data_IF_795432358425
#
_entry.id   IF_795432358425
#
_cell.length_a   1.000
_cell.length_b   1.000
_cell.length_c   1.000
_cell.angle_alpha   90.00
_cell.angle_beta   90.00
_cell.angle_gamma   90.00
#
_symmetry.space_group_name_H-M   'P 1'
#
loop_
_entity.id
_entity.type
_entity.pdbx_description
1 polymer ?
#
# COMPACT_ATOMS: atom_id res chain seq x y z
N UNK A 1 6.92 -29.60 20.51
CA UNK A 1 6.19 -29.69 22.05
C UNK A 1 6.78 -28.61 22.89
N UNK A 2 5.74 -27.66 22.95
CA UNK A 2 6.12 -26.77 24.38
C UNK A 2 6.44 -26.85 25.40
N UNK A 3 6.96 -26.99 26.08
CA UNK A 3 6.64 -27.20 27.64
C UNK A 3 6.26 -25.99 28.13
N UNK A 4 5.69 -25.70 29.50
CA UNK A 4 5.02 -24.49 29.70
C UNK A 4 6.49 -23.43 30.30
N UNK A 5 7.52 -23.66 30.47
CA UNK A 5 8.64 -23.06 31.01
C UNK A 5 9.67 -22.78 29.61
N UNK A 6 9.08 -22.96 28.26
CA UNK A 6 9.29 -22.41 27.35
C UNK A 6 8.74 -20.95 26.74
N UNK A 7 7.47 -21.11 27.06
CA UNK A 7 6.06 -19.81 26.67
C UNK A 7 7.21 -19.06 27.49
N UNK A 8 6.97 -17.89 26.61
CA UNK A 8 7.14 -16.24 26.34
C UNK A 8 6.94 -15.37 28.03
N UNK A 9 5.60 -15.96 28.07
CA UNK A 9 4.84 -15.25 28.86
C UNK A 9 5.21 -15.52 30.52
N UNK A 10 5.93 -16.53 30.77
CA UNK A 10 6.42 -17.25 31.91
C UNK A 10 7.36 -17.28 32.37
N UNK A 11 8.45 -17.00 31.41
CA UNK A 11 10.10 -17.27 31.71
C UNK A 11 10.39 -16.08 32.72
N UNK A 12 9.50 -14.77 32.78
CA UNK A 12 9.89 -14.02 34.31
C UNK A 12 9.11 -14.45 35.55
N UNK A 13 8.26 -15.92 35.66
CA UNK A 13 7.99 -15.93 36.65
C UNK A 13 9.27 -16.84 38.35
N UNK A 14 9.20 -16.65 39.42
CA UNK A 14 10.60 -16.88 40.52
C UNK A 14 9.92 -18.50 40.41
N UNK A 15 10.67 -19.45 40.90
CA UNK A 15 10.69 -21.07 41.23
C UNK A 15 9.59 -21.12 42.19
N UNK A 16 8.78 -20.09 43.11
CA UNK A 16 7.87 -20.32 43.56
C UNK A 16 6.46 -20.45 42.59
N UNK A 17 6.36 -19.48 42.14
CA UNK A 17 5.71 -19.26 41.25
C UNK A 17 5.41 -20.35 40.40
N UNK A 18 6.44 -20.93 39.46
CA UNK A 18 6.26 -21.93 38.62
C UNK A 18 5.90 -22.77 39.24
N UNK A 19 6.26 -23.18 40.59
CA UNK A 19 5.69 -24.64 41.64
C UNK A 19 4.17 -24.13 41.20
N UNK A 20 3.23 -23.21 41.66
CA UNK A 20 1.83 -22.95 41.50
C UNK A 20 1.30 -22.96 40.09
N UNK A 21 2.20 -22.63 39.36
CA UNK A 21 1.32 -22.67 37.75
C UNK A 21 1.36 -24.17 37.71
N UNK A 22 2.50 -25.13 37.93
CA UNK A 22 2.74 -26.15 37.47
C UNK A 22 1.19 -27.11 37.98
N UNK A 23 0.93 -26.77 39.26
CA UNK A 23 -0.05 -27.20 39.46
C UNK A 23 -1.39 -26.72 39.20
N UNK A 24 -1.62 -25.82 38.86
CA UNK A 24 -3.01 -25.08 38.55
C UNK A 24 -3.31 -25.58 36.84
N UNK A 25 -2.31 -25.65 35.80
CA UNK A 25 -2.37 -25.92 34.89
C UNK A 25 -2.74 -26.81 34.61
N UNK A 26 -3.74 -27.38 33.74
CA UNK A 26 -4.56 -28.93 33.42
C UNK A 26 -4.43 -29.12 31.95
N UNK A 27 -3.94 -30.03 31.44
CA UNK A 27 -3.71 -30.41 30.06
C UNK A 27 -4.91 -30.87 29.64
N UNK A 28 -5.34 -30.57 28.42
CA UNK A 28 -6.46 -31.23 27.76
C UNK A 28 -6.18 -30.70 26.08
N UNK A 29 -6.62 -32.02 25.50
CA UNK A 29 -6.72 -32.33 24.04
C UNK A 29 -7.88 -31.83 23.13
N UNK A 30 -7.87 -31.39 22.03
CA UNK A 30 -8.80 -31.30 21.08
C UNK A 30 -8.27 -32.06 19.67
N UNK A 31 -9.58 -32.76 19.08
CA UNK A 31 -9.10 -33.01 18.20
C UNK A 31 -9.16 -31.90 17.13
N UNK A 32 -8.84 -32.40 15.53
CA UNK A 32 -8.59 -31.22 14.32
C UNK A 32 -10.02 -31.17 14.23
N UNK A 33 -10.81 -29.81 14.05
CA UNK A 33 -11.92 -29.21 13.82
C UNK A 33 -12.68 -28.95 15.00
N UNK A 34 -12.17 -29.59 16.00
CA UNK A 34 -12.62 -29.49 17.58
C UNK A 34 -12.91 -27.80 18.02
N UNK A 35 -14.35 -27.23 18.78
CA UNK A 35 -14.41 -26.39 19.19
C UNK A 35 -13.90 -26.46 20.74
N UNK A 36 -12.60 -25.15 21.19
CA UNK A 36 -12.13 -25.25 22.50
C UNK A 36 -13.01 -24.29 23.20
N UNK A 37 -13.90 -23.09 22.57
CA UNK A 37 -14.99 -22.95 23.45
C UNK A 37 -15.33 -21.62 21.95
N UNK A 38 -17.00 -20.88 22.07
CA UNK A 38 -17.35 -20.47 21.74
C UNK A 38 -17.54 -18.95 21.84
N UNK A 39 -17.49 -17.89 21.29
CA UNK A 39 -17.92 -16.50 20.99
C UNK A 39 -19.11 -16.77 21.84
N UNK A 40 -18.99 -15.21 23.13
CA UNK A 40 -20.16 -15.54 23.49
C UNK A 40 -20.10 -16.72 25.32
N UNK A 41 -19.19 -17.44 25.02
CA UNK A 41 -18.84 -18.38 26.46
C UNK A 41 -18.54 -17.59 27.46
N UNK A 42 -18.70 -18.01 28.95
CA UNK A 42 -18.45 -17.39 29.92
C UNK A 42 -16.56 -17.32 29.84
N UNK A 43 -15.24 -16.45 29.94
CA UNK A 43 -14.31 -16.84 30.40
C UNK A 43 -13.74 -17.47 31.55
N UNK A 44 -14.02 -18.95 31.24
CA UNK A 44 -13.80 -19.71 32.56
C UNK A 44 -11.88 -19.94 32.34
N UNK A 45 -11.40 -19.51 32.21
CA UNK A 45 -9.46 -19.44 31.79
C UNK A 45 -8.85 -19.47 30.77
N UNK A 46 -7.34 -19.05 30.86
CA UNK A 46 -6.44 -19.01 29.89
C UNK A 46 -5.82 -20.20 29.50
N UNK A 47 -5.97 -20.04 27.96
CA UNK A 47 -5.31 -21.48 26.98
C UNK A 47 -3.96 -21.09 26.80
N UNK A 48 -2.62 -22.31 26.61
CA UNK A 48 -1.53 -22.16 26.59
C UNK A 48 -1.34 -23.44 25.37
N UNK A 49 -0.99 -23.05 24.25
CA UNK A 49 -0.95 -23.91 23.52
C UNK A 49 0.73 -24.81 23.23
N UNK A 50 0.54 -26.02 24.17
CA UNK A 50 1.55 -26.90 24.00
C UNK A 50 1.93 -27.98 22.65
N UNK A 51 1.18 -28.23 21.78
CA UNK A 51 1.22 -28.41 20.62
C UNK A 51 0.09 -28.78 20.04
N UNK A 52 0.25 -28.33 18.32
CA UNK A 52 -1.08 -28.15 17.44
C UNK A 52 -0.92 -26.77 16.73
N UNK A 53 -2.38 -26.41 16.50
CA UNK A 53 -2.39 -25.10 15.95
C UNK A 53 -4.19 -24.61 16.26
N UNK A 54 -3.90 -23.80 16.68
CA UNK A 54 -5.44 -22.88 17.10
C UNK A 54 -6.05 -21.83 16.08
N UNK A 55 -7.24 -21.84 15.49
CA UNK A 55 -7.46 -20.65 15.07
C UNK A 55 -8.49 -19.97 15.75
N UNK A 56 -8.46 -18.68 15.87
CA UNK A 56 -9.38 -17.65 15.78
C UNK A 56 -10.41 -17.04 15.12
N UNK A 57 -11.31 -16.92 15.75
CA UNK A 57 -12.59 -16.83 14.58
C UNK A 57 -14.01 -16.25 14.85
N UNK A 58 -13.78 -15.23 14.20
CA UNK A 58 -15.59 -14.69 14.44
C UNK A 58 -16.79 -14.60 13.33
N UNK A 59 -17.96 -14.98 13.60
CA UNK A 59 -19.01 -15.48 13.07
C UNK A 59 -19.36 -14.46 12.31
N UNK A 60 -19.36 -13.89 11.43
CA UNK A 60 -20.47 -12.67 10.86
C UNK A 60 -21.58 -13.03 10.64
N UNK A 61 -22.40 -11.73 11.02
CA UNK A 61 -23.70 -11.69 10.62
C UNK A 61 -24.23 -12.31 9.05
N UNK A 62 -23.36 -12.89 8.14
CA UNK A 62 -23.49 -13.45 6.96
C UNK A 62 -23.18 -14.97 7.27
N UNK A 63 -23.05 -15.26 8.44
CA UNK A 63 -22.43 -16.77 8.58
C UNK A 63 -20.93 -17.03 7.76
N UNK A 64 -20.45 -15.96 7.09
CA UNK A 64 -19.17 -16.38 7.06
C UNK A 64 -17.53 -16.25 8.42
N UNK A 65 -17.50 -16.98 8.20
CA UNK A 65 -15.52 -17.17 9.52
C UNK A 65 -14.75 -16.22 8.94
N UNK A 66 -14.75 -15.25 10.09
CA UNK A 66 -13.84 -14.27 9.48
C UNK A 66 -12.36 -14.65 10.31
N UNK A 67 -11.39 -15.10 9.99
CA UNK A 67 -10.38 -15.69 10.83
C UNK A 67 -9.32 -14.50 11.43
N UNK A 68 -9.40 -14.08 12.61
CA UNK A 68 -8.46 -13.25 13.45
C UNK A 68 -6.75 -13.41 13.19
N UNK A 69 -6.74 -14.59 13.83
CA UNK A 69 -5.56 -15.23 14.02
C UNK A 69 -5.38 -16.74 14.25
N UNK A 70 -3.98 -17.32 13.87
CA UNK A 70 -3.56 -18.68 13.52
C UNK A 70 -2.65 -18.64 14.75
N UNK A 71 -2.78 -19.28 15.78
CA UNK A 71 -1.81 -19.69 16.86
C UNK A 71 -1.47 -20.83 16.93
N UNK A 72 -0.12 -21.05 17.40
CA UNK A 72 1.09 -21.95 17.43
C UNK A 72 1.46 -22.16 18.87
N UNK A 73 2.20 -23.53 19.07
CA UNK A 73 2.88 -23.44 20.08
C UNK A 73 3.97 -22.58 20.77
N UNK A 74 3.19 -22.31 22.54
CA UNK A 74 4.00 -21.48 23.02
C UNK A 74 2.91 -20.07 23.33
N UNK A 75 2.57 -19.88 22.24
CA UNK A 75 0.87 -18.79 22.23
C UNK A 75 -0.09 -18.88 23.03
N UNK A 76 -0.66 -17.78 23.91
CA UNK A 76 -2.07 -17.82 24.62
C UNK A 76 -3.20 -17.36 24.24
N UNK A 77 -4.05 -17.91 24.20
CA UNK A 77 -5.70 -17.32 24.05
C UNK A 77 -6.25 -17.73 25.22
N UNK A 78 -7.59 -17.06 25.07
CA UNK A 78 -9.40 -16.56 25.98
C UNK A 78 -7.96 -15.64 27.42
N UNK A 79 -7.42 -14.61 27.01
CA UNK A 79 -7.03 -14.68 28.48
C UNK A 79 -7.79 -12.97 28.56
N UNK A 80 -8.44 -12.19 27.26
CA UNK A 80 -9.27 -10.98 27.12
C UNK A 80 -10.31 -11.11 28.46
N UNK A 81 -11.30 -12.28 28.10
CA UNK A 81 -12.28 -12.35 28.67
C UNK A 81 -11.83 -12.97 30.33
N UNK A 82 -10.82 -13.32 30.61
CA UNK A 82 -10.49 -13.56 32.07
C UNK A 82 -9.92 -12.21 32.69
N UNK A 83 -9.55 -11.41 31.73
CA UNK A 83 -9.21 -10.36 32.23
C UNK A 83 -10.31 -9.22 32.56
N UNK A 84 -11.08 -9.13 31.35
CA UNK A 84 -11.80 -7.96 31.50
C UNK A 84 -13.46 -8.38 31.97
N UNK A 85 -13.39 -9.41 32.49
CA UNK A 85 -14.74 -10.22 33.58
C UNK A 85 -15.60 -10.32 31.89
N UNK A 86 -15.60 -10.59 30.88
CA UNK A 86 -16.39 -10.20 29.77
C UNK A 86 -16.56 -12.04 28.92
N UNK A 87 -17.58 -11.99 28.14
CA UNK A 87 -17.87 -13.72 27.34
C UNK A 87 -16.66 -13.67 26.42
N UNK A 88 -16.37 -14.76 25.91
CA UNK A 88 -15.51 -14.93 25.11
C UNK A 88 -15.52 -14.23 23.92
N UNK A 89 -14.81 -13.12 23.05
CA UNK A 89 -14.72 -12.19 22.12
C UNK A 89 -14.99 -12.99 20.65
N UNK A 90 -14.32 -14.41 20.55
CA UNK A 90 -14.03 -14.87 19.61
C UNK A 90 -14.45 -16.37 19.69
N UNK A 91 -14.55 -17.28 18.83
CA UNK A 91 -14.58 -18.90 18.34
C UNK A 91 -13.01 -19.14 18.59
N UNK A 92 -12.89 -20.21 19.21
CA UNK A 92 -11.48 -20.78 19.03
C UNK A 92 -11.73 -22.52 18.62
N UNK A 93 -11.05 -22.53 18.02
CA UNK A 93 -11.28 -24.37 16.98
C UNK A 93 -9.77 -24.63 16.75
N UNK A 94 -9.49 -25.62 16.74
CA UNK A 94 -8.17 -26.96 16.73
C UNK A 94 -8.23 -26.80 15.58
N UNK A 95 -7.27 -26.73 14.48
CA UNK A 95 -7.09 -26.90 13.20
C UNK A 95 -6.16 -28.16 12.83
N UNK A 96 -5.85 -28.52 13.62
CA UNK A 96 -5.46 -30.07 14.10
C UNK A 96 -5.21 -30.70 15.16
N UNK A 97 -4.71 -31.59 15.38
CA UNK A 97 -4.71 -32.13 16.89
C UNK A 97 -3.89 -31.76 17.68
N UNK A 98 -4.59 -30.99 18.79
CA UNK A 98 -4.22 -29.74 19.69
C UNK A 98 -4.23 -30.31 21.00
N UNK A 99 -3.06 -30.31 21.62
CA UNK A 99 -2.72 -30.22 23.33
C UNK A 99 -2.29 -28.80 24.22
N UNK A 100 -2.87 -28.77 24.69
CA UNK A 100 -3.13 -26.97 25.78
C UNK A 100 -2.99 -27.18 26.99
N UNK A 101 -2.27 -26.44 27.65
CA UNK A 101 -2.61 -25.85 29.55
C UNK A 101 -3.66 -25.16 28.88
N UNK A 102 -4.69 -26.04 30.34
CA UNK A 102 -5.84 -24.41 30.96
C UNK A 102 -5.13 -24.45 31.95
N UNK A 103 -5.61 -22.94 32.04
CA UNK A 103 -5.36 -22.23 33.66
C UNK A 103 -6.49 -21.64 34.06
N UNK A 104 -7.14 -21.99 34.73
CA UNK A 104 -8.57 -21.55 35.40
C UNK A 104 -8.86 -20.02 35.85
N UNK A 105 -9.78 -19.40 35.47
CA UNK A 105 -9.46 -17.94 35.36
C UNK A 105 -9.31 -17.32 37.03
N UNK A 106 -9.83 -18.13 38.00
CA UNK A 106 -9.15 -17.27 39.62
C UNK A 106 -7.99 -17.83 39.34
N UNK A 107 -7.26 -18.52 39.42
CA UNK A 107 -6.04 -19.13 39.35
C UNK A 107 -5.00 -17.98 38.47
N UNK A 108 -5.44 -18.07 37.99
CA UNK A 108 -4.66 -16.75 36.48
C UNK A 108 -4.56 -15.57 37.34
N UNK A 109 -6.10 -14.91 37.39
CA UNK A 109 -5.85 -14.02 38.67
C UNK A 109 -4.94 -13.45 39.51
N UNK A 110 -5.51 -14.75 40.49
CA UNK A 110 -4.51 -14.99 41.56
C UNK A 110 -2.99 -14.32 41.42
N UNK A 111 -2.77 -15.23 40.31
CA UNK A 111 -1.02 -15.33 39.71
C UNK A 111 -0.65 -13.72 39.31
N UNK A 112 -1.41 -13.25 38.34
CA UNK A 112 -1.27 -12.47 38.28
C UNK A 112 -1.20 -10.85 39.02
N UNK A 113 -2.04 -11.19 40.12
CA UNK A 113 -1.95 -10.46 41.44
C UNK A 113 -0.42 -10.28 42.27
N UNK A 114 -0.17 -11.70 42.15
CA UNK A 114 0.52 -11.98 42.90
C UNK A 114 2.59 -11.67 42.46
N UNK A 115 2.31 -11.67 41.07
CA UNK A 115 3.73 -11.64 39.84
C UNK A 115 3.40 -10.31 39.22
N UNK A 116 3.69 -8.68 39.72
CA UNK A 116 3.85 -7.84 38.62
C UNK A 116 4.32 -7.65 37.99
N UNK A 117 5.73 -8.81 37.37
CA UNK A 117 6.43 -9.03 35.95
C UNK A 117 5.60 -9.76 34.86
N UNK A 118 4.85 -11.10 35.62
CA UNK A 118 3.56 -11.59 34.33
C UNK A 118 2.94 -10.66 34.30
N UNK A 119 2.23 -9.88 35.15
CA UNK A 119 1.14 -9.03 34.74
C UNK A 119 1.69 -7.89 33.47
N UNK A 120 2.46 -7.34 33.49
CA UNK A 120 3.60 -6.49 32.85
C UNK A 120 4.17 -7.65 31.25
N UNK A 121 4.14 -8.63 31.65
CA UNK A 121 4.34 -9.32 29.99
C UNK A 121 2.81 -9.57 29.16
N UNK A 122 1.83 -10.16 30.28
CA UNK A 122 0.67 -10.19 29.76
C UNK A 122 0.42 -8.88 29.08
N UNK A 123 0.53 -7.53 29.68
CA UNK A 123 -0.09 -6.03 28.93
C UNK A 123 0.91 -5.92 27.99
N UNK A 124 2.10 -6.39 27.54
CA UNK A 124 2.74 -5.95 26.84
C UNK A 124 2.22 -7.11 25.62
N UNK A 125 1.98 -8.22 25.60
CA UNK A 125 1.43 -9.31 24.52
C UNK A 125 0.07 -8.68 24.48
N UNK A 126 -0.85 -8.39 24.87
CA UNK A 126 -2.23 -7.59 24.67
C UNK A 126 -1.61 -6.10 23.45
N UNK A 127 -1.06 -5.51 24.21
CA UNK A 127 -0.55 -4.24 23.60
C UNK A 127 -0.08 -4.21 21.89
N UNK A 128 1.29 -5.63 21.62
CA UNK A 128 1.82 -6.05 20.59
C UNK A 128 0.05 -6.48 19.88
N UNK A 129 -0.52 -7.62 20.34
CA UNK A 129 -1.77 -7.92 19.27
C UNK A 129 -2.65 -6.81 19.13
N UNK A 130 -3.35 -6.05 20.05
CA UNK A 130 -3.84 -5.00 19.26
C UNK A 130 -3.30 -4.11 18.75
N UNK A 131 -1.61 -3.60 18.44
CA UNK A 131 -1.24 -3.37 17.12
C UNK A 131 -1.28 -3.84 16.30
N UNK A 132 -0.91 -5.22 16.11
CA UNK A 132 -1.09 -5.76 14.87
C UNK A 132 -2.67 -5.67 14.23
N UNK A 133 -3.22 -6.27 15.16
CA UNK A 133 -4.83 -5.80 14.72
C UNK A 133 -5.07 -4.74 13.85
N UNK A 134 -4.96 -3.43 14.50
CA UNK A 134 -4.87 -1.97 14.57
C UNK A 134 -4.41 -2.05 12.96
N UNK A 135 -2.78 -2.78 12.90
CA UNK A 135 -2.39 -2.04 11.54
C UNK A 135 -3.60 -3.00 10.34
N UNK A 136 -3.99 -4.40 10.37
CA UNK A 136 -4.21 -5.07 9.89
C UNK A 136 -6.02 -4.12 9.23
N UNK A 137 -6.35 -3.93 10.18
CA UNK A 137 -7.82 -3.35 10.15
C UNK A 137 -7.88 -2.05 9.48
N UNK A 138 -7.05 -1.43 9.59
CA UNK A 138 -6.40 -0.31 9.01
C UNK A 138 -6.39 -0.15 7.46
N UNK A 139 -5.38 -1.73 7.12
CA UNK A 139 -5.32 -2.09 5.64
C UNK A 139 -6.20 -2.26 4.88
N UNK A 140 -7.70 -2.60 5.30
CA UNK A 140 -8.61 -3.38 4.97
C UNK A 140 -9.84 -1.67 4.67
N UNK A 141 -9.40 -1.17 5.88
CA UNK A 141 -10.53 0.51 5.32
C UNK A 141 -9.70 1.08 4.52
N UNK A 142 -8.74 1.46 4.49
CA UNK A 142 -8.19 2.08 2.99
C UNK A 142 -8.19 1.30 2.24
N UNK A 143 -8.39 -0.17 1.67
CA UNK A 143 -8.36 -0.90 0.75
C UNK A 143 -10.18 -0.71 0.61
N UNK A 144 -11.23 -0.73 1.01
CA UNK A 144 -12.63 -0.93 1.18
C UNK A 144 -12.54 0.73 0.31
N UNK A 145 -12.16 2.01 1.27
CA UNK A 145 -12.28 2.71 0.70
C UNK A 145 -11.79 2.91 -0.89
N UNK A 146 -10.66 2.66 -1.23
CA UNK A 146 -10.03 2.47 -2.76
C UNK A 146 -11.34 2.16 -3.45
N UNK A 147 -11.48 1.00 -2.86
CA UNK A 147 -13.04 0.19 -4.22
C UNK A 147 -14.36 1.12 -4.27
N UNK A 148 -14.47 1.84 -2.85
CA UNK A 148 -15.63 2.93 -2.82
C UNK A 148 -15.19 3.87 -3.78
N UNK A 149 -14.29 4.62 -4.19
CA UNK A 149 -13.89 5.69 -5.11
C UNK A 149 -14.08 5.23 -6.24
N UNK A 150 -13.38 4.16 -6.45
CA UNK A 150 -13.21 3.51 -7.82
C UNK A 150 -14.95 3.19 -8.21
N UNK A 151 -15.94 2.20 -7.33
CA UNK A 151 -17.03 2.10 -7.97
C UNK A 151 -17.75 3.41 -8.22
N UNK A 152 -17.72 4.59 -7.39
CA UNK A 152 -18.04 5.78 -7.72
C UNK A 152 -18.04 6.79 -8.72
N UNK A 153 -16.77 6.18 -9.17
CA UNK A 153 -16.30 7.10 -10.75
C UNK A 153 -16.09 5.86 -11.96
N UNK A 154 -17.07 4.67 -11.56
CA UNK A 154 -17.16 3.55 -12.68
C UNK A 154 -17.28 4.41 -13.85
N UNK A 155 -18.66 4.92 -14.13
CA UNK A 155 -19.10 5.96 -15.24
C UNK A 155 -18.06 6.79 -15.86
N UNK A 156 -17.37 7.26 -15.00
CA UNK A 156 -16.08 8.13 -16.01
C UNK A 156 -15.47 7.47 -16.83
N UNK A 157 -14.61 5.93 -15.96
CA UNK A 157 -14.04 5.28 -15.79
C UNK A 157 -14.26 4.48 -17.47
N UNK A 158 -15.53 3.81 -17.60
CA UNK A 158 -16.06 3.01 -18.33
C UNK A 158 -16.61 4.11 -19.61
N UNK A 159 -16.83 5.35 -19.37
CA UNK A 159 -16.90 6.51 -20.50
C UNK A 159 -15.47 6.76 -21.48
N UNK A 160 -14.49 6.64 -20.55
CA UNK A 160 -12.78 6.99 -20.77
C UNK A 160 -12.36 5.52 -21.78
N UNK A 161 -12.69 4.68 -21.40
CA UNK A 161 -12.26 3.61 -21.79
C UNK A 161 -13.28 3.05 -23.35
N UNK A 162 -14.10 3.10 -23.37
CA UNK A 162 -15.19 4.01 -24.70
C UNK A 162 -14.68 4.60 -25.45
N UNK A 163 -14.12 5.32 -25.40
CA UNK A 163 -13.44 6.20 -26.12
C UNK A 163 -12.05 5.63 -27.18
N UNK A 164 -11.05 5.57 -26.51
CA UNK A 164 -9.95 4.29 -27.08
C UNK A 164 -11.00 3.55 -28.04
N UNK A 165 -11.53 2.47 -27.81
CA UNK A 165 -12.26 1.42 -27.94
C UNK A 165 -13.32 2.17 -29.34
N UNK A 166 -13.46 3.44 -29.53
CA UNK A 166 -14.38 3.68 -30.73
C UNK A 166 -13.44 4.19 -32.24
N UNK A 167 -11.97 4.76 -31.30
CA UNK A 167 -11.17 4.54 -32.40
C UNK A 167 -10.36 3.67 -33.23
N UNK A 168 -10.42 2.33 -31.96
CA UNK A 168 -9.78 1.25 -32.53
C UNK A 168 -11.30 0.60 -33.55
N UNK A 169 -12.05 0.69 -32.99
CA UNK A 169 -13.32 0.11 -34.36
C UNK A 169 -13.14 0.97 -35.57
N UNK A 170 -13.33 1.85 -35.16
CA UNK A 170 -13.01 2.99 -36.73
C UNK A 170 -11.76 2.78 -37.60
N UNK A 171 -11.07 2.49 -36.83
CA UNK A 171 -9.67 2.22 -37.70
C UNK A 171 -9.17 0.98 -37.94
N UNK A 172 -10.03 -0.08 -37.84
CA UNK A 172 -10.39 -1.61 -38.26
C UNK A 172 -11.45 -1.71 -39.35
N UNK A 173 -12.64 -0.75 -39.10
CA UNK A 173 -13.58 -0.47 -40.52
C UNK A 173 -12.52 0.35 -41.41
N UNK A 174 -11.96 1.06 -41.24
CA UNK A 174 -10.80 1.83 -42.23
C UNK A 174 -9.80 0.49 -42.92
N UNK A 175 -9.53 -0.27 -41.95
CA UNK A 175 -8.40 -1.39 -42.82
C UNK A 175 -9.33 -2.18 -43.53
N UNK A 176 -10.76 -2.47 -43.53
CA UNK A 176 -11.59 -3.12 -44.11
C UNK A 176 -11.67 -3.07 -45.87
N UNK A 177 -11.28 -1.21 -45.55
CA UNK A 177 -12.16 -0.98 -47.19
C UNK A 177 -11.23 -1.44 -48.31
N UNK A 178 -11.68 -1.77 -49.61
CA UNK A 178 -10.84 -2.20 -50.61
C UNK A 178 -10.09 -0.91 -51.20
N UNK A 179 -8.71 -0.79 -51.66
CA UNK A 179 -8.18 -0.07 -51.94
C UNK A 179 -7.76 1.25 -51.16
N UNK A 180 -7.63 0.67 -49.83
CA UNK A 180 -6.53 1.44 -48.93
C UNK A 180 -5.18 1.62 -49.35
N UNK A 181 -4.33 3.02 -49.39
CA UNK A 181 -3.11 3.21 -49.61
C UNK A 181 -2.52 2.62 -48.89
N UNK A 182 -1.35 2.11 -48.70
CA UNK A 182 0.08 1.71 -47.96
C UNK A 182 0.24 2.78 -46.71
N UNK A 183 -0.19 4.41 -47.00
CA UNK A 183 0.22 5.45 -46.10
C UNK A 183 -1.11 5.26 -45.13
N UNK A 184 -2.56 4.89 -45.32
CA UNK A 184 -3.57 4.96 -44.42
C UNK A 184 -3.56 3.71 -43.77
N UNK A 185 -2.75 2.85 -44.13
CA UNK A 185 -3.24 0.83 -43.53
C UNK A 185 -2.49 1.47 -42.71
N UNK A 186 -1.18 2.18 -42.95
CA UNK A 186 0.55 2.28 -41.47
C UNK A 186 -0.61 3.17 -40.69
N UNK A 187 -1.46 4.48 -40.87
CA UNK A 187 -1.92 5.02 -40.21
C UNK A 187 -3.09 4.41 -39.19
N UNK A 188 -3.94 3.53 -39.34
CA UNK A 188 -4.44 3.36 -39.04
C UNK A 188 -4.12 1.93 -38.05
N UNK A 189 -3.30 1.13 -38.12
CA UNK A 189 -2.15 0.60 -37.93
C UNK A 189 -1.96 1.67 -36.47
N UNK A 190 -1.05 2.53 -36.78
CA UNK A 190 -0.47 3.47 -35.56
C UNK A 190 -1.36 3.83 -34.67
N UNK A 191 -2.87 4.25 -34.97
CA UNK A 191 -4.02 4.43 -34.40
C UNK A 191 -4.56 3.39 -33.56
N UNK A 192 -4.36 2.27 -33.62
CA UNK A 192 -4.79 0.74 -33.11
C UNK A 192 -3.90 1.11 -31.68
N UNK A 193 -2.46 0.88 -31.99
CA UNK A 193 -1.29 0.87 -31.18
C UNK A 193 -1.44 1.38 -30.23
N UNK A 194 -1.55 3.24 -30.25
CA UNK A 194 -1.27 3.84 -29.59
C UNK A 194 -2.99 3.89 -28.79
N UNK A 195 -3.90 3.51 -29.35
CA UNK A 195 -4.87 3.75 -28.03
C UNK A 195 -5.21 2.00 -27.28
N UNK A 196 -4.65 0.79 -28.02
CA UNK A 196 -3.93 -0.14 -26.75
C UNK A 196 -3.18 0.13 -25.60
N UNK A 197 -2.25 0.99 -26.15
CA UNK A 197 -1.03 1.04 -25.20
C UNK A 197 -1.87 2.32 -23.87
N UNK A 198 -2.73 3.04 -24.47
CA UNK A 198 -3.81 4.19 -23.63
C UNK A 198 -4.38 2.91 -22.52
N UNK A 199 -4.97 1.92 -23.28
CA UNK A 199 -6.23 1.03 -22.73
C UNK A 199 -5.11 0.12 -21.18
N UNK A 200 -4.29 -0.24 -21.89
CA UNK A 200 -3.06 -0.93 -20.82
C UNK A 200 -2.60 0.46 -19.82
N UNK A 201 -2.20 1.43 -20.08
CA UNK A 201 -1.90 2.23 -18.96
C UNK A 201 -2.95 2.90 -18.16
N UNK A 202 -4.28 2.91 -18.54
CA UNK A 202 -5.10 3.12 -17.84
C UNK A 202 -5.80 1.93 -16.76
N UNK A 203 -5.86 0.59 -16.96
CA UNK A 203 -5.99 -0.56 -16.28
C UNK A 203 -5.05 -0.57 -15.53
N UNK A 204 -3.58 -0.43 -15.77
CA UNK A 204 -2.41 -0.26 -14.83
C UNK A 204 -2.87 0.98 -13.72
N UNK A 205 -3.15 1.97 -13.68
CA UNK A 205 -3.92 3.24 -12.98
C UNK A 205 -4.97 2.44 -12.37
N UNK A 206 -5.84 1.99 -12.72
CA UNK A 206 -7.02 1.65 -11.88
C UNK A 206 -6.52 0.47 -11.20
N UNK A 207 -5.68 -0.50 -11.30
CA UNK A 207 -5.21 -1.86 -10.76
C UNK A 207 -4.43 -1.23 -9.43
N UNK A 208 -3.27 -0.32 -9.62
CA UNK A 208 -1.81 -0.06 -8.45
C UNK A 208 -2.66 1.10 -7.73
N UNK A 209 -4.36 1.62 -8.03
CA UNK A 209 -5.09 2.47 -7.42
C UNK A 209 -5.47 1.77 -6.16
N UNK A 210 -6.24 0.99 -6.65
CA UNK A 210 -7.01 0.10 -6.03
C UNK A 210 -6.19 -1.18 -5.14
N UNK A 211 -5.03 -1.80 -5.96
CA UNK A 211 -4.61 -2.99 -4.75
C UNK A 211 -3.49 -2.53 -4.03
N UNK A 212 -2.97 -0.78 -4.08
CA UNK A 212 -2.28 -0.19 -3.40
C UNK A 212 -0.40 -0.26 -3.21
N UNK A 213 0.58 -0.33 -2.71
CA UNK A 213 1.76 -0.67 -2.53
C UNK A 213 1.76 -1.98 -2.02
N UNK A 214 1.29 -3.06 -2.49
CA UNK A 214 1.18 -4.13 -2.00
C UNK A 214 2.41 -4.84 -2.27
N UNK A 215 2.74 -4.95 -3.82
CA UNK A 215 3.88 -5.62 -3.77
C UNK A 215 4.75 -5.19 -3.25
N UNK A 216 5.50 -6.20 -2.25
CA UNK A 216 6.83 -5.61 -1.76
C UNK A 216 7.76 -4.52 -2.65
N UNK A 217 7.80 -2.77 -2.75
CA UNK A 217 8.06 -1.89 -2.71
C UNK A 217 10.05 -2.18 -2.42
N UNK A 218 10.51 -2.47 -3.52
CA UNK A 218 12.07 -3.27 -3.14
C UNK A 218 12.88 -2.26 -3.70
N UNK A 219 12.43 -1.14 -2.54
CA UNK A 219 13.56 0.45 -2.11
C UNK A 219 14.86 -0.44 -2.50
N UNK A 220 16.13 0.57 -2.94
CA UNK A 220 16.94 0.41 -2.98
C UNK A 220 17.92 1.20 -2.79
N UNK A 221 19.17 1.51 -2.09
CA UNK A 221 20.32 2.44 -1.92
C UNK A 221 20.68 2.94 -3.81
N UNK A 222 20.24 3.92 -3.95
CA UNK A 222 20.45 4.03 -5.52
C UNK A 222 21.31 5.59 -5.49
N UNK A 223 22.03 6.10 -6.42
CA UNK A 223 22.44 7.68 -6.79
C UNK A 223 21.61 8.12 -7.55
N UNK A 224 21.02 9.35 -7.33
CA UNK A 224 20.15 10.14 -7.67
C UNK A 224 19.71 10.52 -9.11
N UNK A 225 21.20 11.32 -9.34
CA UNK A 225 22.16 11.75 -10.44
C UNK A 225 22.23 10.68 -11.38
N UNK A 226 22.97 9.05 -10.91
CA UNK A 226 22.90 8.59 -11.76
C UNK A 226 21.78 8.04 -12.45
N UNK A 227 20.70 7.77 -11.78
CA UNK A 227 19.05 7.66 -11.88
C UNK A 227 18.55 8.94 -12.88
N UNK A 228 18.69 9.69 -12.57
CA UNK A 228 17.90 10.98 -13.49
C UNK A 228 18.30 10.77 -15.04
N UNK A 229 20.14 10.49 -14.64
CA UNK A 229 20.97 10.79 -16.15
C UNK A 229 20.32 9.59 -17.16
N UNK A 230 20.32 7.92 -16.51
CA UNK A 230 19.75 7.57 -17.48
C UNK A 230 18.34 7.91 -17.95
N UNK A 231 17.38 8.49 -17.05
CA UNK A 231 16.23 8.71 -17.64
C UNK A 231 15.84 9.99 -18.62
N UNK A 232 16.91 10.89 -18.17
CA UNK A 232 16.76 12.04 -19.53
C UNK A 232 16.29 11.72 -21.01
N UNK A 233 17.41 10.64 -21.56
CA UNK A 233 17.26 10.45 -23.12
C UNK A 233 15.73 9.63 -23.26
N UNK A 234 15.41 9.12 -22.29
CA UNK A 234 14.11 8.66 -22.71
C UNK A 234 13.20 9.45 -23.00
N UNK A 235 12.62 9.86 -21.63
CA UNK A 235 11.62 11.64 -21.59
C UNK A 235 11.95 12.56 -22.84
N UNK A 236 13.26 12.84 -23.22
CA UNK A 236 13.25 13.43 -24.37
C UNK A 236 13.15 12.96 -25.23
N UNK A 237 13.05 11.61 -25.97
CA UNK A 237 12.94 10.78 -26.97
C UNK A 237 11.32 10.85 -26.93
N UNK A 238 10.24 10.50 -26.02
CA UNK A 238 8.83 10.98 -26.05
C UNK A 238 8.50 12.41 -26.01
N UNK A 239 9.09 13.12 -25.19
CA UNK A 239 8.31 14.44 -25.50
C UNK A 239 9.18 14.64 -27.25
N UNK A 240 9.87 14.64 -27.33
CA UNK A 240 10.21 14.81 -28.99
C UNK A 240 9.20 14.31 -30.12
N UNK A 241 8.39 13.02 -29.74
CA UNK A 241 7.04 13.04 -30.62
C UNK A 241 6.27 13.77 -30.83
N UNK A 242 5.76 14.62 -29.91
CA UNK A 242 5.13 15.97 -29.19
C UNK A 242 5.43 17.06 -29.84
N UNK A 243 6.91 17.46 -30.24
CA UNK A 243 7.15 18.79 -30.46
C UNK A 243 7.73 19.36 -29.40
N UNK A 244 7.41 18.97 -28.05
CA UNK A 244 8.19 19.10 -26.51
C UNK A 244 9.95 18.86 -26.14
N UNK A 245 10.02 19.85 -26.20
CA UNK A 245 11.70 20.02 -25.78
C UNK A 245 12.02 19.84 -24.26
N UNK A 246 12.92 19.03 -23.82
CA UNK A 246 13.35 18.70 -22.35
C UNK A 246 14.50 19.33 -22.25
N UNK A 247 14.22 20.46 -21.09
CA UNK A 247 15.54 21.63 -20.80
C UNK A 247 16.03 21.30 -19.23
N UNK A 248 17.11 20.40 -18.72
CA UNK A 248 17.26 20.12 -17.60
C UNK A 248 18.38 22.35 -17.39
N UNK A 249 18.12 22.84 -16.53
CA UNK A 249 18.76 23.40 -16.31
C UNK A 249 19.65 23.80 -15.33
N UNK A 250 20.01 22.44 -14.65
CA UNK A 250 21.45 22.14 -13.99
C UNK A 250 21.73 20.62 -13.60
N UNK A 251 22.51 20.00 -13.76
CA UNK A 251 22.82 18.58 -12.85
C UNK A 251 22.32 18.23 -12.06
N UNK A 252 21.56 16.95 -11.94
CA UNK A 252 20.59 16.65 -10.67
C UNK A 252 22.20 16.27 -9.47
N UNK A 253 21.86 16.81 -8.27
CA UNK A 253 22.77 16.64 -7.28
C UNK A 253 23.47 14.89 -7.08
N UNK A 254 24.55 14.85 -6.80
CA UNK A 254 25.30 13.26 -6.31
C UNK A 254 25.19 12.68 -5.37
N UNK A 255 23.30 11.95 -4.70
CA UNK A 255 23.44 11.64 -3.36
C UNK A 255 22.64 10.57 -3.60
N UNK A 256 23.31 9.82 -2.57
CA UNK A 256 22.35 8.33 -2.16
C UNK A 256 20.85 8.74 -1.25
N UNK A 257 19.60 8.21 -2.49
CA UNK A 257 19.03 7.63 -2.01
C UNK A 257 17.97 6.83 -2.07
N UNK A 258 17.26 6.60 -1.15
CA UNK A 258 16.15 5.49 -1.06
C UNK A 258 15.16 5.41 -1.75
N UNK A 259 15.34 4.55 -3.11
CA UNK A 259 14.16 5.17 -3.85
C UNK A 259 13.67 3.60 -4.47
N UNK A 260 12.51 3.44 -5.29
CA UNK A 260 11.91 2.33 -5.95
C UNK A 260 11.89 2.80 -7.48
N UNK A 261 13.00 2.41 -8.29
CA UNK A 261 13.03 3.05 -9.59
C UNK A 261 12.19 3.22 -10.38
N UNK A 262 11.76 2.14 -11.17
CA UNK A 262 10.24 1.53 -11.34
C UNK A 262 9.24 2.84 -11.41
N UNK A 263 8.75 2.86 -10.09
CA UNK A 263 7.69 3.81 -9.68
C UNK A 263 8.07 5.26 -9.46
N UNK A 264 9.74 5.39 -9.48
CA UNK A 264 9.95 7.19 -9.25
C UNK A 264 9.80 7.51 -10.77
N UNK A 265 10.36 6.19 -11.60
CA UNK A 265 10.69 6.43 -13.06
C UNK A 265 8.96 7.19 -13.85
N UNK A 266 7.88 6.69 -13.40
CA UNK A 266 6.58 6.53 -13.34
C UNK A 266 6.12 8.45 -13.05
N UNK A 267 6.44 8.70 -11.88
CA UNK A 267 6.70 10.17 -11.85
C UNK A 267 6.94 10.94 -12.68
N UNK A 268 7.95 10.81 -13.11
CA UNK A 268 8.34 11.81 -14.03
C UNK A 268 7.64 11.80 -15.33
N UNK A 269 7.37 10.36 -16.02
CA UNK A 269 6.57 10.12 -17.15
C UNK A 269 5.52 10.89 -17.32
N UNK A 270 4.48 10.39 -15.90
CA UNK A 270 3.14 11.37 -15.41
C UNK A 270 3.09 12.66 -15.60
N UNK A 271 4.13 13.19 -15.00
CA UNK A 271 3.91 14.76 -15.06
C UNK A 271 5.10 15.49 -16.59
N UNK A 272 5.42 14.19 -17.19
CA UNK A 272 5.80 14.72 -18.83
C UNK A 272 4.11 14.93 -19.79
N UNK A 273 3.44 13.73 -19.28
CA UNK A 273 2.54 13.39 -19.95
C UNK A 273 1.51 14.45 -19.59
N UNK A 274 1.35 14.96 -18.52
CA UNK A 274 0.76 16.42 -18.11
C UNK A 274 1.10 17.42 -18.84
N UNK A 275 2.15 17.67 -19.09
CA UNK A 275 2.86 18.88 -19.91
C UNK A 275 2.42 18.88 -21.33
N UNK A 276 3.01 17.95 -22.05
CA UNK A 276 2.80 17.53 -23.05
C UNK A 276 0.99 17.57 -23.80
N UNK A 277 0.71 16.94 -22.70
CA UNK A 277 -0.98 17.84 -23.14
C UNK A 277 -1.46 18.84 -22.72
N UNK A 278 -1.43 19.85 -21.97
CA UNK A 278 -1.26 21.62 -22.56
C UNK A 278 -0.63 22.15 -22.92
N UNK A 279 0.40 21.13 -24.10
CA UNK A 279 0.87 21.90 -24.77
C UNK A 279 1.11 21.50 -26.47
N UNK A 280 -0.22 21.46 -27.20
CA UNK A 280 -0.35 20.77 -28.68
C UNK A 280 0.36 20.83 -29.10
N UNK A 281 0.60 22.51 -29.57
CA UNK A 281 1.88 22.79 -30.15
C UNK A 281 3.25 22.63 -30.49
N UNK A 282 3.24 21.82 -29.08
CA UNK A 282 4.76 21.84 -28.82
C UNK A 282 5.10 23.00 -27.82
N UNK A 283 6.00 22.36 -26.92
CA UNK A 283 6.87 23.81 -25.41
C UNK A 283 7.86 23.20 -25.60
N UNK A 284 8.50 23.51 -24.61
CA UNK A 284 9.33 23.26 -23.31
C UNK A 284 9.28 22.67 -22.31
N UNK A 285 9.73 21.86 -21.40
CA UNK A 285 9.82 21.34 -20.41
C UNK A 285 11.09 21.81 -19.69
N UNK A 286 10.93 22.49 -18.84
CA UNK A 286 12.20 22.49 -17.54
C UNK A 286 12.07 21.59 -16.64
N UNK A 287 13.80 20.79 -16.67
CA UNK A 287 13.64 20.45 -15.24
C UNK A 287 14.89 21.15 -14.78
N UNK A 288 14.53 21.72 -13.18
CA UNK A 288 15.41 22.16 -12.36
C UNK A 288 15.74 21.21 -10.88
N UNK A 289 16.73 20.43 -10.52
CA UNK A 289 16.86 19.77 -9.34
C UNK A 289 18.05 20.74 -8.02
N UNK A 290 17.82 20.59 -7.43
CA UNK A 290 18.78 21.10 -5.94
C UNK A 290 18.51 20.15 -4.75
N UNK A 291 19.32 20.04 -3.95
CA UNK A 291 19.33 19.54 -2.37
C UNK A 291 19.09 20.69 -1.72
N UNK A 292 18.21 20.66 -1.06
CA UNK A 292 17.95 21.80 0.38
C UNK A 292 17.87 20.87 1.71
N UNK A 293 18.97 21.19 2.38
CA UNK A 293 19.08 20.50 3.53
C UNK A 293 18.81 18.95 3.47
N UNK A 294 18.16 18.38 3.91
CA UNK A 294 18.06 16.50 3.92
C UNK A 294 17.30 16.42 3.28
N UNK A 295 16.83 16.54 1.99
CA UNK A 295 15.91 16.43 0.76
C UNK A 295 16.40 17.05 -0.38
N UNK A 296 16.10 16.19 -1.45
CA UNK A 296 16.12 16.56 -2.87
C UNK A 296 14.83 17.15 -3.53
N UNK A 297 15.17 18.50 -4.15
CA UNK A 297 13.79 18.92 -4.42
C UNK A 297 14.40 19.11 -6.33
N UNK A 298 13.25 18.24 -6.75
CA UNK A 298 12.85 17.96 -8.10
C UNK A 298 11.52 19.06 -8.59
N UNK A 299 12.03 20.03 -9.88
CA UNK A 299 11.02 20.80 -10.00
C UNK A 299 10.82 20.65 -11.94
N UNK A 300 9.32 20.34 -12.42
CA UNK A 300 8.88 19.89 -13.87
C UNK A 300 8.36 21.42 -14.01
N UNK A 301 8.53 22.31 -14.83
CA UNK A 301 8.00 23.40 -15.57
C UNK A 301 7.71 23.31 -16.57
N UNK A 302 6.34 23.16 -17.14
CA UNK A 302 5.80 23.53 -18.51
C UNK A 302 5.63 24.86 -18.92
N UNK A 303 5.32 25.13 -20.08
CA UNK A 303 5.39 26.70 -20.59
C UNK A 303 4.13 27.03 -21.48
N UNK A 304 2.85 25.83 -20.95
CA UNK A 304 1.84 25.57 -21.36
C UNK A 304 0.54 27.06 -20.77
N UNK A 305 -0.27 27.00 -20.94
CA UNK A 305 -1.66 28.09 -20.04
C UNK A 305 -1.41 27.79 -18.21
N UNK A 306 -1.13 26.71 -17.73
CA UNK A 306 -0.72 26.69 -16.41
C UNK A 306 -2.14 26.36 -15.97
N UNK A 307 -2.61 25.89 -14.54
CA UNK A 307 -3.71 25.56 -13.85
C UNK A 307 -4.54 25.91 -13.88
N UNK A 308 -5.87 25.68 -14.37
CA UNK A 308 -7.44 26.67 -14.12
C UNK A 308 -7.41 26.38 -12.50
N UNK A 309 -7.92 27.86 -12.02
CA UNK A 309 -7.99 28.37 -9.95
C UNK A 309 -8.88 26.77 -10.10
N UNK A 310 -10.38 26.38 -10.39
CA UNK A 310 -11.18 25.56 -9.89
C UNK A 310 -10.93 24.48 -9.69
N UNK A 311 -9.60 23.77 -10.17
CA UNK A 311 -9.11 22.47 -9.89
C UNK A 311 -7.70 22.57 -9.17
N UNK A 312 -7.19 23.34 -8.76
CA UNK A 312 -5.75 23.83 -7.83
C UNK A 312 -6.03 22.60 -6.50
N UNK A 313 -7.48 22.76 -6.02
CA UNK A 313 -7.18 22.69 -5.03
C UNK A 313 -7.34 20.72 -4.87
N UNK A 314 -7.74 20.21 -5.96
CA UNK A 314 -8.38 18.79 -6.29
C UNK A 314 -6.90 18.25 -7.14
N UNK A 315 -6.29 19.06 -7.84
CA UNK A 315 -5.37 18.32 -8.44
C UNK A 315 -4.56 17.20 -8.52
N UNK A 316 -4.39 16.48 -6.87
CA UNK A 316 -3.81 16.01 -6.23
C UNK A 316 -4.73 14.49 -6.06
N UNK A 317 -6.35 14.56 -6.33
CA UNK A 317 -7.43 14.13 -6.09
C UNK A 317 -7.54 12.75 -7.03
N UNK A 318 -7.89 11.75 -6.70
CA UNK A 318 -8.17 10.73 -7.43
C UNK A 318 -9.67 11.44 -8.68
N UNK A 319 -9.19 11.04 -9.97
CA UNK A 319 -10.61 11.39 -10.96
C UNK A 319 -10.21 12.77 -11.29
N UNK A 320 -9.65 13.41 -10.28
CA UNK A 320 -9.47 15.07 -10.80
C UNK A 320 -9.44 15.18 -11.91
N UNK A 321 -10.35 15.95 -13.18
CA UNK A 321 -9.31 16.38 -14.30
C UNK A 321 -10.78 17.81 -14.75
N UNK A 322 -9.83 18.03 -15.72
CA UNK A 322 -10.27 19.38 -16.14
C UNK A 322 -10.09 19.61 -17.46
N UNK A 323 -10.76 20.25 -18.53
CA UNK A 323 -10.43 20.61 -19.94
C UNK A 323 -9.81 19.46 -20.48
N UNK A 324 -9.83 18.30 -20.43
CA UNK A 324 -8.19 17.24 -20.99
C UNK A 324 -9.71 16.26 -21.43
N UNK A 325 -9.55 15.70 -22.92
CA UNK A 325 -10.26 15.18 -23.15
C UNK A 325 -10.01 13.41 -23.31
N UNK A 326 -8.79 13.21 -22.88
CA UNK A 326 -8.19 11.83 -22.55
C UNK A 326 -7.78 12.13 -21.00
N UNK A 327 -7.53 10.99 -20.25
CA UNK A 327 -7.07 10.80 -19.20
C UNK A 327 -7.58 10.39 -17.76
N UNK A 328 -7.58 9.51 -16.92
CA UNK A 328 -7.97 8.79 -16.08
C UNK A 328 -8.00 9.44 -14.53
N UNK A 329 -7.35 10.79 -14.74
CA UNK A 329 -7.32 11.43 -13.48
C UNK A 329 -6.50 10.76 -11.76
N UNK A 330 -6.07 10.38 -12.41
CA UNK A 330 -5.43 9.08 -11.80
C UNK A 330 -3.92 9.32 -11.47
N UNK A 331 -2.99 9.64 -12.70
CA UNK A 331 -2.41 9.80 -12.81
C UNK A 331 -1.03 11.00 -11.55
N UNK A 332 -1.47 12.17 -11.60
CA UNK A 332 -1.08 12.74 -10.27
C UNK A 332 -1.36 12.41 -8.70
N UNK A 333 -2.44 11.39 -8.22
CA UNK A 333 -2.91 11.14 -7.46
C UNK A 333 -1.84 10.34 -6.97
N UNK A 334 -1.61 9.28 -8.34
CA UNK A 334 -0.44 8.16 -8.33
C UNK A 334 0.92 8.62 -7.90
N UNK A 335 0.80 9.94 -8.62
CA UNK A 335 2.49 10.38 -8.23
C UNK A 335 2.58 11.11 -6.89
N UNK A 336 1.86 11.49 -6.60
CA UNK A 336 1.41 12.08 -4.72
C UNK A 336 1.92 10.99 -4.33
N UNK A 337 0.89 9.66 -4.18
CA UNK A 337 1.07 8.51 -3.45
C UNK A 337 2.66 7.64 -3.33
N UNK A 338 3.13 7.63 -4.66
CA UNK A 338 4.37 7.52 -4.96
C UNK A 338 5.49 7.97 -4.62
N UNK A 339 5.67 9.33 -4.20
CA UNK A 339 6.71 10.18 -3.82
C UNK A 339 6.15 10.33 -2.04
N UNK A 340 5.15 10.26 -1.43
CA UNK A 340 4.53 9.95 -0.25
C UNK A 340 5.72 8.55 0.25
N UNK A 341 5.18 7.75 -0.26
CA UNK A 341 6.12 6.37 0.10
C UNK A 341 7.45 6.44 0.34
N UNK A 342 8.18 7.16 -0.93
CA UNK A 342 9.28 7.75 -0.57
C UNK A 342 9.82 8.63 0.87
N UNK A 343 8.87 9.09 1.09
CA UNK A 343 9.15 9.94 2.48
C UNK A 343 9.39 11.17 2.09
N UNK A 344 8.98 11.68 0.87
CA UNK A 344 8.78 12.90 0.40
C UNK A 344 7.37 13.39 0.04
N UNK A 345 7.36 14.60 -0.39
CA UNK A 345 5.89 15.27 -0.69
C UNK A 345 6.53 15.92 -1.97
N UNK A 346 4.86 16.06 -2.66
CA UNK A 346 4.69 16.70 -3.83
C UNK A 346 3.33 17.87 -3.92
N UNK A 347 3.82 19.25 -4.89
CA UNK A 347 2.96 19.92 -4.69
C UNK A 347 3.30 20.38 -6.12
N UNK A 348 2.20 21.80 -6.23
CA UNK A 348 2.50 22.35 -7.53
C UNK A 348 2.26 23.74 -7.53
N UNK A 349 3.45 24.53 -8.09
CA UNK A 349 3.43 26.07 -8.22
C UNK A 349 2.98 27.12 -9.38
N UNK A 350 2.15 28.01 -9.40
CA UNK A 350 2.17 28.57 -10.64
C UNK A 350 2.26 30.34 -10.47
N UNK A 351 3.19 31.04 -11.22
CA UNK A 351 2.82 32.24 -11.85
C UNK A 351 2.22 32.97 -12.56
N UNK A 352 1.66 33.84 -12.41
CA UNK A 352 0.08 34.27 -13.28
C UNK A 352 1.25 34.65 -14.93
N UNK A 353 0.37 33.85 -15.74
CA UNK A 353 1.16 34.16 -16.92
C UNK A 353 2.24 33.18 -17.82
N UNK A 354 2.96 32.41 -16.63
CA UNK A 354 3.48 31.08 -16.62
C UNK A 354 3.03 30.13 -16.66
N UNK A 355 3.40 28.53 -17.23
CA UNK A 355 2.85 27.31 -17.19
C UNK A 355 2.74 27.31 -15.77
N UNK A 356 2.73 25.34 -15.36
CA UNK A 356 2.80 25.26 -14.24
C UNK A 356 4.13 24.06 -13.59
N UNK A 357 4.48 24.22 -12.86
CA UNK A 357 5.57 23.89 -11.66
C UNK A 357 5.56 23.20 -10.83
N UNK A 358 5.11 21.65 -11.25
CA UNK A 358 4.82 20.46 -10.98
C UNK A 358 6.51 20.31 -9.64
N UNK A 359 6.43 19.86 -8.92
CA UNK A 359 7.76 19.75 -7.98
C UNK A 359 7.65 18.58 -7.04
N UNK A 360 8.30 17.87 -6.52
CA UNK A 360 8.36 16.83 -5.51
C UNK A 360 9.78 16.85 -5.01
N UNK A 361 9.57 16.60 -3.32
CA UNK A 361 10.53 16.54 -2.69
C UNK A 361 11.21 14.93 -2.44
N UNK A 362 12.53 14.26 -2.19
CA UNK A 362 12.82 12.97 -1.44
C UNK A 362 13.69 13.40 -0.72
N UNK A 363 13.82 12.34 0.67
CA UNK A 363 14.71 12.19 1.59
C UNK A 363 16.04 11.86 1.26
N UNK A 364 16.92 12.22 1.92
CA UNK A 364 18.49 12.27 1.84
C UNK A 364 18.47 10.95 2.51
N UNK A 365 19.13 9.66 2.24
CA UNK A 365 19.79 8.45 3.01
C UNK A 365 20.35 9.16 4.49
N UNK A 366 19.72 8.94 5.51
CA UNK A 366 20.81 9.01 6.89
C UNK A 366 22.06 8.05 6.76
N UNK A 367 23.02 8.96 7.68
CA UNK A 367 24.61 8.29 7.64
C UNK A 367 24.55 6.61 8.27
N UNK A 368 23.66 7.10 9.27
CA UNK A 368 23.58 5.69 10.15
C UNK A 368 22.17 4.27 9.18
N UNK A 369 22.02 4.39 7.81
CA UNK A 369 21.73 3.33 7.42
C UNK A 369 22.32 2.73 6.16
N UNK A 370 23.25 3.06 6.26
CA UNK A 370 24.35 2.54 5.15
C UNK A 370 24.94 1.48 5.89
N UNK A 371 25.37 1.52 7.11
CA UNK A 371 25.95 0.69 7.90
C UNK A 371 25.32 -0.96 8.07
N UNK A 372 23.87 -1.17 7.43
CA UNK A 372 23.13 -2.41 8.02
C UNK A 372 23.38 -2.97 6.66
N UNK A 373 24.45 -3.43 5.73
CA UNK A 373 24.26 -4.33 4.69
C UNK A 373 25.05 -5.93 5.47
#
# INVERSE_FOLDING_TARGET
MAELESVALFQGLSPVEWQGLRRIAQKRQFAAGQEIFREGDPGDGVHVIRDGLVEIAHLTDLQEHRVFSRLGPGEIFGEMAVIEDLPRSATATAVKDTQIYFIPRDEMLALLKRSPGLAFTVLQEISRRLRDFNQLHLREIIQAERLAVVGNFARSILHDLKNPLTVISLATETLERPGLTPEKHAQSLGYIHIQVQHIKEMIGDILEFTQGASAKAAFTSADYRQFVSKLLPELGAEAGIKSVRIEPQNEPPAVQLRLEPRRLRRVFFNLLHNAVDVMPGGGRLRLRFRQDGKEVITEMEDTGPGIAPEIVDRLFQPFATHGKSHGSGLGLSICKKIVEDHGGRMGVRQEPGQGAIFFFTLPLLKDDETLKR
#
